data_IF_585578060233
#
_entry.id   IF_585578060233
#
_cell.length_a   1.000
_cell.length_b   1.000
_cell.length_c   1.000
_cell.angle_alpha   90.00
_cell.angle_beta   90.00
_cell.angle_gamma   90.00
#
_symmetry.space_group_name_H-M   'P 1'
#
loop_
_entity.id
_entity.type
_entity.pdbx_description
1 polymer ?
#
# COMPACT_ATOMS: atom_id res chain seq x y z
N UNK A 1 8.86 -18.20 68.07
CA UNK A 1 7.23 -17.61 67.50
C UNK A 1 7.27 -18.18 66.03
N UNK A 2 6.32 -19.14 66.20
CA UNK A 2 6.16 -19.58 64.43
C UNK A 2 5.13 -19.28 63.88
N UNK A 3 5.69 -18.44 62.59
CA UNK A 3 4.04 -17.38 61.75
C UNK A 3 3.72 -18.80 60.84
N UNK A 4 2.22 -19.19 60.83
CA UNK A 4 1.34 -19.82 60.18
C UNK A 4 0.96 -19.27 59.37
N UNK A 5 1.29 -19.13 58.32
CA UNK A 5 0.86 -18.15 57.15
C UNK A 5 -0.27 -19.03 56.54
N UNK A 6 -1.40 -18.39 55.92
CA UNK A 6 -3.05 -19.05 55.73
C UNK A 6 -2.98 -19.65 54.52
N UNK A 7 -2.70 -20.73 54.02
CA UNK A 7 -2.88 -21.45 52.77
C UNK A 7 -4.41 -21.30 52.59
N UNK A 8 -4.97 -19.96 51.82
CA UNK A 8 -6.30 -20.19 51.37
C UNK A 8 -6.49 -19.07 50.72
N UNK A 9 -5.65 -18.65 49.32
CA UNK A 9 -6.05 -18.18 48.10
C UNK A 9 -5.61 -18.82 46.90
N UNK A 10 -5.73 -20.32 46.85
CA UNK A 10 -4.79 -21.01 45.56
C UNK A 10 -6.07 -21.57 44.90
N UNK A 11 -6.84 -22.02 45.22
CA UNK A 11 -7.42 -22.89 44.54
C UNK A 11 -9.01 -22.11 43.71
N UNK A 12 -9.41 -20.78 44.35
CA UNK A 12 -10.58 -19.82 43.42
C UNK A 12 -9.57 -19.25 42.44
N UNK A 13 -8.66 -19.11 42.40
CA UNK A 13 -8.10 -18.79 40.74
C UNK A 13 -8.19 -19.86 39.38
N UNK A 14 -7.99 -20.73 40.23
CA UNK A 14 -7.89 -22.40 39.17
C UNK A 14 -8.95 -22.49 38.78
N UNK A 15 -10.10 -22.22 38.94
CA UNK A 15 -11.91 -22.88 38.64
C UNK A 15 -12.08 -21.87 37.68
N UNK A 16 -11.30 -20.33 38.06
CA UNK A 16 -12.43 -19.72 36.77
C UNK A 16 -11.72 -19.42 35.53
N UNK A 17 -10.47 -19.89 35.78
CA UNK A 17 -9.43 -20.48 34.65
C UNK A 17 -9.86 -21.76 33.83
N UNK A 18 -10.99 -22.75 34.63
CA UNK A 18 -11.41 -23.53 34.15
C UNK A 18 -12.72 -23.51 33.17
N UNK A 19 -13.68 -22.33 33.95
CA UNK A 19 -15.24 -21.98 32.89
C UNK A 19 -14.81 -21.37 32.03
N UNK A 20 -13.45 -21.07 30.96
CA UNK A 20 -13.85 -19.75 29.90
C UNK A 20 -13.28 -20.55 28.69
N UNK A 21 -13.06 -21.81 28.49
CA UNK A 21 -12.32 -22.15 27.50
C UNK A 21 -13.26 -23.67 26.98
N UNK A 22 -14.06 -23.29 26.60
CA UNK A 22 -14.33 -24.60 25.33
C UNK A 22 -14.35 -23.66 24.39
N UNK A 23 -13.17 -24.58 23.16
CA UNK A 23 -12.60 -23.98 22.17
C UNK A 23 -14.06 -24.13 21.16
N UNK A 24 -14.50 -22.69 20.77
CA UNK A 24 -15.09 -22.57 19.45
C UNK A 24 -15.31 -23.66 18.63
N UNK A 25 -15.49 -24.66 18.32
CA UNK A 25 -16.22 -25.35 17.26
C UNK A 25 -15.84 -24.38 15.70
N UNK A 26 -14.49 -24.68 15.43
CA UNK A 26 -14.12 -23.71 14.35
C UNK A 26 -15.07 -24.81 13.08
N UNK A 27 -16.39 -23.56 13.32
CA UNK A 27 -16.97 -24.23 11.97
C UNK A 27 -16.36 -23.94 10.58
N UNK A 28 -16.08 -25.16 10.00
CA UNK A 28 -15.03 -25.10 8.88
C UNK A 28 -15.66 -24.27 7.83
N UNK A 29 -15.69 -23.16 8.03
CA UNK A 29 -16.10 -21.93 7.37
C UNK A 29 -15.68 -22.20 5.81
N UNK A 30 -16.17 -22.54 4.64
CA UNK A 30 -16.07 -22.22 3.51
C UNK A 30 -15.87 -21.07 2.75
N UNK A 31 -16.47 -20.05 3.40
CA UNK A 31 -15.99 -18.18 3.60
C UNK A 31 -14.82 -18.14 3.03
N UNK A 32 -13.78 -18.38 4.05
CA UNK A 32 -12.54 -17.63 3.24
C UNK A 32 -11.93 -17.99 1.37
N UNK A 33 -12.42 -19.51 1.57
CA UNK A 33 -12.06 -20.18 0.38
C UNK A 33 -12.83 -19.67 -0.57
N UNK A 34 -13.84 -18.93 -0.41
CA UNK A 34 -15.22 -18.25 -1.46
C UNK A 34 -14.50 -17.00 -1.43
N UNK A 35 -14.49 -16.35 -0.45
CA UNK A 35 -13.78 -14.78 -0.41
C UNK A 35 -12.26 -14.71 -1.39
N UNK A 36 -11.46 -16.05 -1.83
CA UNK A 36 -10.34 -16.15 -2.34
C UNK A 36 -10.66 -16.22 -3.63
N UNK A 37 -11.62 -17.60 -3.88
CA UNK A 37 -12.16 -17.56 -5.27
C UNK A 37 -12.95 -16.32 -6.20
N UNK A 38 -13.64 -15.80 -5.68
CA UNK A 38 -14.80 -14.23 -5.95
C UNK A 38 -13.79 -13.69 -6.17
N UNK A 39 -12.59 -13.27 -5.06
CA UNK A 39 -11.45 -11.70 -5.38
C UNK A 39 -10.64 -12.58 -6.48
N UNK A 40 -10.13 -13.87 -6.61
CA UNK A 40 -9.01 -14.51 -7.90
C UNK A 40 -10.34 -14.39 -9.05
N UNK A 41 -11.08 -14.43 -9.11
CA UNK A 41 -12.38 -14.20 -10.47
C UNK A 41 -12.23 -12.56 -10.74
N UNK A 42 -12.67 -11.99 -9.84
CA UNK A 42 -12.39 -10.23 -9.90
C UNK A 42 -10.91 -9.38 -10.58
N UNK A 43 -10.26 -9.70 -9.63
CA UNK A 43 -9.00 -9.60 -10.38
C UNK A 43 -9.03 -10.39 -12.17
N UNK A 44 -9.20 -11.43 -12.59
CA UNK A 44 -8.66 -11.76 -13.51
C UNK A 44 -9.71 -11.00 -14.29
N UNK A 45 -11.46 -11.24 -13.94
CA UNK A 45 -12.11 -9.53 -14.62
C UNK A 45 -11.46 -8.21 -14.49
N UNK A 46 -11.02 -7.73 -13.88
CA UNK A 46 -10.23 -6.36 -14.01
C UNK A 46 -8.96 -6.53 -14.52
N UNK A 47 -8.48 -7.24 -14.50
CA UNK A 47 -7.35 -7.69 -15.05
C UNK A 47 -7.38 -7.65 -17.03
N UNK A 48 -8.16 -8.30 -17.32
CA UNK A 48 -8.97 -8.50 -18.53
C UNK A 48 -9.67 -7.20 -18.89
N UNK A 49 -9.88 -6.73 -18.29
CA UNK A 49 -10.73 -5.11 -18.76
C UNK A 49 -9.59 -4.24 -19.05
N UNK A 50 -8.49 -4.12 -18.16
CA UNK A 50 -7.28 -3.11 -17.83
C UNK A 50 -6.66 -3.64 -19.01
N UNK A 51 -6.41 -4.71 -19.64
CA UNK A 51 -5.59 -4.94 -21.33
C UNK A 51 -6.80 -5.25 -22.20
N UNK A 52 -7.76 -4.98 -22.19
CA UNK A 52 -8.75 -4.85 -23.53
C UNK A 52 -8.78 -3.41 -23.64
N UNK A 53 -8.70 -2.36 -22.38
CA UNK A 53 -8.95 -1.18 -22.63
C UNK A 53 -7.75 -0.29 -22.61
N UNK A 54 -6.27 -0.55 -21.95
CA UNK A 54 -5.49 0.16 -22.11
C UNK A 54 -4.20 -0.54 -22.65
N UNK A 55 -3.82 -2.36 -22.68
CA UNK A 55 -2.86 -2.57 -22.34
C UNK A 55 -1.80 -3.50 -22.88
N UNK A 56 -1.94 -3.06 -24.15
CA UNK A 56 -0.73 -3.69 -25.63
C UNK A 56 -0.08 -2.04 -25.92
N UNK A 57 -1.07 -1.10 -26.31
CA UNK A 57 -0.40 0.09 -27.18
C UNK A 57 0.69 0.65 -26.64
N UNK A 58 1.35 0.80 -25.12
CA UNK A 58 2.24 1.11 -24.96
C UNK A 58 3.49 0.41 -24.64
N UNK A 59 3.25 -0.85 -24.86
CA UNK A 59 4.41 -1.73 -24.71
C UNK A 59 5.42 -1.83 -26.00
N UNK A 60 4.79 -1.02 -26.85
CA UNK A 60 5.23 -1.52 -28.62
C UNK A 60 6.06 -0.48 -28.98
N UNK A 61 6.21 1.06 -27.95
CA UNK A 61 6.57 2.23 -28.89
C UNK A 61 7.35 2.74 -27.93
N UNK A 62 7.93 2.31 -26.46
CA UNK A 62 8.99 3.28 -25.55
C UNK A 62 9.62 2.08 -24.75
N UNK A 63 9.90 0.71 -25.32
CA UNK A 63 10.73 0.21 -24.13
C UNK A 63 12.12 0.68 -23.70
N UNK A 64 12.44 0.61 -22.25
CA UNK A 64 13.66 1.19 -22.07
C UNK A 64 14.65 0.31 -22.21
N UNK A 65 15.93 0.47 -22.60
CA UNK A 65 16.63 -0.44 -23.09
C UNK A 65 17.79 -0.61 -21.96
N UNK A 66 17.83 -0.08 -20.81
CA UNK A 66 18.86 -0.10 -20.00
C UNK A 66 18.37 -0.79 -18.67
N UNK A 67 18.99 -1.78 -18.49
CA UNK A 67 18.99 -3.33 -17.70
C UNK A 67 18.28 -2.53 -15.94
N UNK A 68 18.72 -0.94 -15.94
CA UNK A 68 18.82 -0.52 -14.25
C UNK A 68 17.38 -0.01 -14.35
N UNK A 69 16.74 0.10 -14.90
CA UNK A 69 15.22 0.35 -14.87
C UNK A 69 14.73 -0.27 -14.52
N UNK A 70 14.60 -1.81 -15.19
CA UNK A 70 13.89 -3.19 -14.71
C UNK A 70 14.43 -2.98 -13.35
N UNK A 71 15.83 -3.09 -13.24
CA UNK A 71 15.97 -3.04 -11.55
C UNK A 71 14.88 -2.04 -10.42
N UNK A 72 15.20 -1.34 -10.98
CA UNK A 72 14.53 0.07 -10.33
C UNK A 72 12.85 -0.21 -9.73
N UNK A 73 12.43 -0.80 -11.46
CA UNK A 73 10.54 -1.04 -11.46
C UNK A 73 10.69 -1.84 -10.42
N UNK A 74 11.91 -3.01 -10.51
CA UNK A 74 11.16 -4.27 -9.73
C UNK A 74 11.37 -3.99 -8.35
N UNK A 75 11.81 -3.25 -8.12
CA UNK A 75 12.24 -2.88 -6.39
C UNK A 75 10.89 -1.81 -6.08
N UNK A 76 10.44 -0.79 -7.06
CA UNK A 76 9.51 -0.35 -6.69
C UNK A 76 8.27 -0.70 -6.60
N UNK A 77 7.91 -2.03 -7.18
CA UNK A 77 7.08 -2.80 -7.57
C UNK A 77 7.27 -3.73 -6.22
N UNK A 78 8.20 -4.25 -5.72
CA UNK A 78 8.01 -5.11 -4.53
C UNK A 78 8.15 -4.12 -3.36
N UNK A 79 7.96 -2.46 -3.59
CA UNK A 79 8.36 -1.70 -2.16
C UNK A 79 7.01 -1.82 -1.29
N UNK A 80 5.45 -1.45 -2.00
CA UNK A 80 4.41 -1.71 -0.90
C UNK A 80 4.20 -3.33 -0.42
N UNK A 81 4.62 -4.62 -1.06
CA UNK A 81 4.11 -5.72 -0.60
C UNK A 81 5.24 -6.02 0.70
N UNK A 82 6.72 -5.36 0.47
CA UNK A 82 7.55 -5.39 1.39
C UNK A 82 7.56 -4.98 2.50
N UNK A 83 7.29 -3.88 2.60
CA UNK A 83 7.04 -2.72 3.61
C UNK A 83 5.64 -3.43 4.38
N UNK A 84 4.82 -3.46 3.67
CA UNK A 84 3.33 -4.18 4.60
C UNK A 84 4.11 -5.88 5.38
N UNK A 85 5.16 -6.35 4.47
CA UNK A 85 5.61 -7.55 5.12
C UNK A 85 6.66 -7.66 6.32
N UNK A 86 7.64 -6.61 5.93
CA UNK A 86 8.01 -6.30 7.58
C UNK A 86 7.33 -6.13 8.45
N UNK A 87 5.95 -5.18 8.10
CA UNK A 87 4.89 -4.46 8.97
C UNK A 87 4.13 -5.80 9.51
N UNK A 88 3.29 -6.87 8.97
CA UNK A 88 2.62 -7.86 9.39
C UNK A 88 3.69 -9.13 9.93
N UNK A 89 5.48 -9.52 9.82
CA UNK A 89 6.23 -9.86 10.48
C UNK A 89 6.39 -9.16 11.58
N UNK A 90 6.29 -8.47 11.92
CA UNK A 90 6.86 -7.65 13.00
C UNK A 90 5.11 -8.01 14.07
N UNK A 91 4.20 -7.38 13.55
CA UNK A 91 3.01 -7.95 14.57
C UNK A 91 2.47 -8.92 14.80
N UNK A 92 2.99 -9.98 13.32
CA UNK A 92 2.27 -11.32 13.85
C UNK A 92 3.27 -12.99 13.76
N UNK A 93 4.05 -12.52 13.15
CA UNK A 93 5.01 -13.58 12.68
C UNK A 93 5.17 -14.43 11.91
N UNK A 94 4.61 -13.49 10.96
CA UNK A 94 4.36 -14.41 9.25
C UNK A 94 5.33 -14.62 8.43
N UNK A 95 5.10 -16.03 8.07
CA UNK A 95 6.18 -16.64 7.40
C UNK A 95 6.17 -15.93 6.12
N UNK A 96 7.92 -16.47 5.28
CA UNK A 96 8.01 -15.70 3.67
C UNK A 96 6.69 -16.25 2.82
N UNK A 97 6.31 -17.19 3.05
CA UNK A 97 4.40 -17.43 2.29
C UNK A 97 3.87 -16.06 2.32
N UNK A 98 3.51 -15.75 3.43
CA UNK A 98 3.21 -14.04 3.66
C UNK A 98 3.37 -12.80 2.77
N UNK A 99 4.82 -13.30 2.34
CA UNK A 99 4.85 -11.87 1.17
C UNK A 99 3.58 -12.56 -0.23
N UNK A 100 3.54 -13.76 -0.51
CA UNK A 100 2.03 -14.35 -1.66
C UNK A 100 1.04 -13.54 -1.42
N UNK A 101 0.72 -13.57 0.11
CA UNK A 101 -0.70 -13.12 0.11
C UNK A 101 -0.58 -11.30 0.03
N UNK A 102 0.55 -10.98 0.48
CA UNK A 102 0.66 -9.56 0.32
C UNK A 102 0.53 -8.86 -1.38
N UNK A 103 1.53 -9.61 -2.00
CA UNK A 103 1.39 -9.59 -3.32
C UNK A 103 0.25 -9.34 -3.82
N UNK A 104 -0.62 -10.65 -3.15
CA UNK A 104 -2.13 -10.55 -3.75
C UNK A 104 -2.81 -9.59 -3.48
N UNK A 105 -2.77 -9.31 -2.17
CA UNK A 105 -3.62 -7.83 -1.75
C UNK A 105 -3.56 -6.52 -2.58
N UNK A 106 -2.01 -6.20 -2.82
CA UNK A 106 -1.87 -5.46 -3.70
C UNK A 106 -2.39 -5.23 -5.07
N UNK A 107 -2.30 -6.83 -5.93
CA UNK A 107 -2.83 -6.97 -7.10
C UNK A 107 -4.25 -6.35 -6.96
N UNK A 108 -5.19 -7.05 -6.00
CA UNK A 108 -6.39 -7.01 -5.66
C UNK A 108 -7.06 -5.51 -5.31
N UNK A 109 -6.19 -4.59 -4.49
CA UNK A 109 -6.06 -3.19 -4.68
C UNK A 109 -6.13 -2.29 -5.60
N UNK A 110 -5.49 -2.55 -6.58
CA UNK A 110 -5.18 -2.11 -8.17
C UNK A 110 -6.41 -2.11 -8.58
N UNK A 111 -6.61 -3.70 -8.92
CA UNK A 111 -7.34 -3.83 -10.75
C UNK A 111 -9.14 -4.05 -10.16
N UNK A 112 -8.95 -4.20 -8.76
CA UNK A 112 -10.40 -4.34 -8.85
C UNK A 112 -11.11 -3.92 -7.83
N UNK A 113 -10.79 -3.04 -6.85
CA UNK A 113 -11.10 -2.25 -5.97
C UNK A 113 -10.75 -1.83 -5.34
N UNK A 114 -10.18 0.03 -4.37
CA UNK A 114 -9.37 -0.15 -3.52
C UNK A 114 -10.02 -0.66 -2.27
N UNK A 115 -8.96 -1.17 -1.68
CA UNK A 115 -9.53 -1.89 -0.11
C UNK A 115 -10.20 -3.33 0.02
N UNK A 116 -10.14 -3.33 -1.21
CA UNK A 116 -10.40 -5.04 -1.26
C UNK A 116 -9.55 -6.39 -1.21
N UNK A 117 -8.37 -5.59 -1.21
CA UNK A 117 -7.04 -6.52 -0.74
C UNK A 117 -6.79 -6.40 0.47
N UNK A 118 -7.19 -5.50 1.52
CA UNK A 118 -7.16 -5.99 2.77
C UNK A 118 -8.16 -6.70 3.39
N UNK A 119 -9.53 -6.85 2.68
CA UNK A 119 -10.87 -7.67 2.82
C UNK A 119 -10.11 -9.34 2.84
N UNK A 120 -9.07 -9.42 1.81
CA UNK A 120 -8.52 -10.56 1.41
C UNK A 120 -7.82 -10.88 2.57
N UNK A 121 -6.63 -9.73 2.65
CA UNK A 121 -5.17 -10.15 3.39
C UNK A 121 -5.60 -10.63 4.67
N UNK A 122 -7.07 -9.95 5.47
CA UNK A 122 -7.53 -10.43 6.53
C UNK A 122 -8.55 -11.68 6.61
N UNK A 123 -9.21 -11.99 5.61
CA UNK A 123 -9.56 -13.36 5.37
C UNK A 123 -8.60 -14.50 5.42
N UNK A 124 -7.18 -14.15 4.59
CA UNK A 124 -6.09 -15.26 4.64
C UNK A 124 -5.40 -15.11 5.70
N UNK A 125 -5.26 -14.01 6.97
CA UNK A 125 -4.94 -14.20 7.90
C UNK A 125 -5.60 -15.03 8.83
N UNK A 126 -7.10 -14.80 9.06
CA UNK A 126 -8.09 -15.48 9.78
C UNK A 126 -8.31 -17.02 9.48
N UNK A 127 -7.72 -17.40 7.84
CA UNK A 127 -8.48 -18.55 7.61
C UNK A 127 -6.37 -19.38 8.59
N UNK A 128 -5.67 -18.74 8.75
CA UNK A 128 -4.28 -19.27 9.44
C UNK A 128 -4.69 -18.53 11.01
N UNK A 129 -5.89 -18.91 11.54
CA UNK A 129 -5.82 -18.65 12.77
C UNK A 129 -5.02 -19.15 14.36
N UNK A 130 -4.10 -20.04 13.67
CA UNK A 130 -3.22 -20.89 14.58
C UNK A 130 -2.27 -19.66 14.81
N UNK A 131 -1.72 -18.52 14.09
CA UNK A 131 -0.89 -17.33 13.72
C UNK A 131 -1.27 -16.56 14.79
N UNK A 132 -2.51 -15.90 15.14
CA UNK A 132 -2.78 -14.35 14.89
C UNK A 132 -4.42 -14.44 15.85
N UNK A 133 -4.56 -14.14 17.02
CA UNK A 133 -5.18 -13.64 18.01
C UNK A 133 -6.36 -12.21 17.25
N UNK A 134 -7.07 -11.95 16.48
CA UNK A 134 -7.65 -11.10 16.25
C UNK A 134 -6.99 -9.98 15.01
N UNK A 135 -7.23 -10.63 13.70
CA UNK A 135 -6.20 -10.27 12.75
C UNK A 135 -6.65 -8.80 12.31
N UNK A 136 -8.25 -8.60 12.51
CA UNK A 136 -9.07 -7.26 11.85
C UNK A 136 -8.34 -5.98 12.26
N UNK A 137 -8.17 -5.79 13.99
CA UNK A 137 -7.98 -4.86 14.51
C UNK A 137 -6.12 -4.23 13.97
N UNK A 138 -5.36 -5.15 13.70
CA UNK A 138 -4.03 -4.98 13.33
C UNK A 138 -4.21 -4.46 11.51
N UNK A 139 -4.78 -5.02 10.54
CA UNK A 139 -5.11 -4.77 9.49
C UNK A 139 -6.04 -3.71 9.59
N UNK A 140 -7.12 -3.09 10.04
CA UNK A 140 -7.58 -1.88 10.21
C UNK A 140 -6.68 -0.60 10.64
N UNK A 141 -5.86 -0.70 11.43
CA UNK A 141 -4.51 0.06 12.20
C UNK A 141 -3.57 0.17 11.03
N UNK A 142 -2.99 -0.69 10.48
CA UNK A 142 -2.40 -0.78 9.17
C UNK A 142 -2.80 0.18 7.82
N UNK A 143 -3.88 0.09 7.78
CA UNK A 143 -4.72 0.48 6.66
C UNK A 143 -5.04 2.08 6.85
N UNK A 144 -5.11 2.25 7.96
CA UNK A 144 -5.37 3.60 8.66
C UNK A 144 -3.89 4.29 8.47
N UNK A 145 -2.80 3.81 9.27
CA UNK A 145 -1.73 4.28 9.42
C UNK A 145 -1.03 4.76 8.26
N UNK A 146 -1.46 3.70 7.13
CA UNK A 146 -1.04 4.18 5.40
C UNK A 146 -1.20 5.22 4.99
N UNK A 147 -2.54 5.94 5.01
CA UNK A 147 -3.69 6.43 4.57
C UNK A 147 -2.89 8.45 5.27
N UNK A 148 -2.49 8.19 6.62
CA UNK A 148 -2.36 9.09 7.57
C UNK A 148 -0.52 9.47 7.08
N UNK A 149 0.29 8.42 7.22
CA UNK A 149 1.40 8.41 6.22
C UNK A 149 1.67 9.20 5.14
N UNK A 150 0.49 8.75 4.56
CA UNK A 150 1.02 9.85 2.81
C UNK A 150 -0.07 10.71 3.15
N UNK A 151 -0.97 11.27 3.65
CA UNK A 151 -1.30 13.08 3.98
C UNK A 151 -0.35 13.36 4.31
N UNK A 152 0.40 13.00 5.59
CA UNK A 152 1.50 13.47 6.58
C UNK A 152 2.85 14.01 5.27
N UNK A 153 3.19 13.12 4.97
CA UNK A 153 4.21 13.32 3.71
C UNK A 153 3.87 14.03 2.97
N UNK A 154 2.75 14.11 2.10
CA UNK A 154 1.98 15.02 1.18
C UNK A 154 2.18 16.48 1.78
N UNK A 155 1.48 16.56 3.15
CA UNK A 155 1.69 17.83 3.82
C UNK A 155 2.86 18.86 3.76
N UNK A 156 3.79 17.57 4.58
CA UNK A 156 5.23 18.13 4.79
C UNK A 156 5.83 18.77 3.40
N UNK A 157 5.76 17.89 2.14
CA UNK A 157 5.82 18.00 1.16
C UNK A 157 5.10 19.83 0.37
N UNK A 158 4.10 19.85 0.76
CA UNK A 158 3.15 21.37 0.58
C UNK A 158 4.12 22.24 1.55
N UNK A 159 4.35 21.97 2.56
CA UNK A 159 4.97 23.19 3.78
C UNK A 159 6.29 23.44 3.39
N UNK A 160 6.98 22.21 2.36
CA UNK A 160 8.28 22.46 1.99
C UNK A 160 8.30 23.26 0.89
N UNK A 161 7.81 22.74 -0.27
CA UNK A 161 7.23 23.48 -1.70
C UNK A 161 6.77 24.49 -1.88
N UNK A 162 5.90 24.93 -0.81
CA UNK A 162 4.95 26.33 -0.98
C UNK A 162 5.70 27.60 -1.00
N UNK A 163 6.65 28.15 0.32
CA UNK A 163 7.51 28.73 0.25
C UNK A 163 8.48 29.28 -0.86
N UNK A 164 8.93 28.13 -0.97
CA UNK A 164 10.06 27.87 -2.55
C UNK A 164 9.44 28.18 -3.84
N UNK A 165 7.93 28.18 -4.08
CA UNK A 165 7.19 27.92 -5.46
C UNK A 165 6.36 29.48 -5.41
N UNK A 166 6.41 29.90 -4.31
CA UNK A 166 5.27 30.99 -4.13
C UNK A 166 5.28 32.06 -4.91
N UNK A 167 6.17 32.48 -6.09
CA UNK A 167 6.39 33.34 -7.52
C UNK A 167 5.65 32.38 -8.19
N UNK A 168 5.53 31.01 -8.78
CA UNK A 168 4.99 30.63 -9.68
C UNK A 168 3.77 29.88 -9.48
N UNK A 169 3.09 30.31 -8.72
CA UNK A 169 1.88 30.15 -8.50
C UNK A 169 0.86 31.12 -8.57
N UNK A 170 -0.66 31.33 -9.25
CA UNK A 170 -1.54 32.78 -9.33
C UNK A 170 -2.17 32.22 -7.96
N UNK A 171 -2.81 34.07 -7.75
CA UNK A 171 -3.35 34.11 -6.14
C UNK A 171 -4.19 32.42 -6.03
N UNK A 172 -4.98 32.53 -7.12
CA UNK A 172 -6.27 31.48 -7.30
C UNK A 172 -5.40 30.13 -6.65
N UNK A 173 -4.32 29.59 -7.40
CA UNK A 173 -3.23 28.42 -7.70
C UNK A 173 -3.39 28.41 -6.03
N UNK A 174 -2.70 28.79 -5.69
CA UNK A 174 -2.20 29.39 -4.08
C UNK A 174 -2.85 29.21 -3.12
N UNK A 175 -4.11 29.70 -3.10
CA UNK A 175 -5.42 29.73 -2.08
C UNK A 175 -6.19 28.26 -2.77
N UNK A 176 -5.91 27.60 -3.86
CA UNK A 176 -6.78 25.96 -4.30
C UNK A 176 -5.67 24.80 -3.06
N UNK A 177 -4.20 25.24 -3.36
CA UNK A 177 -3.06 24.52 -2.79
C UNK A 177 -3.70 24.63 -0.88
N UNK A 178 -3.63 25.78 -0.80
CA UNK A 178 -3.74 25.85 0.87
C UNK A 178 -4.93 25.43 1.29
N UNK A 179 -6.35 25.36 0.56
CA UNK A 179 -7.34 25.01 0.90
C UNK A 179 -7.33 23.69 0.96
N UNK A 180 -6.82 22.96 -0.49
CA UNK A 180 -6.44 21.12 -0.12
C UNK A 180 -5.41 20.78 0.80
N UNK A 181 -4.31 21.37 1.07
CA UNK A 181 -3.90 21.18 2.31
C UNK A 181 -4.36 21.27 3.89
N UNK A 182 -5.49 22.01 3.68
CA UNK A 182 -6.46 22.31 5.07
C UNK A 182 -7.36 21.30 5.05
N UNK A 183 -8.17 20.62 4.04
CA UNK A 183 -9.03 19.41 3.76
C UNK A 183 -8.24 18.49 4.01
N UNK A 184 -6.96 18.19 3.25
CA UNK A 184 -6.58 16.87 4.14
C UNK A 184 -6.00 16.64 5.50
N UNK A 185 -5.88 17.74 5.78
CA UNK A 185 -5.14 17.95 7.29
C UNK A 185 -6.86 17.76 8.28
N UNK A 186 -7.90 18.10 7.62
CA UNK A 186 -9.15 18.20 8.34
C UNK A 186 -9.77 16.53 8.12
N UNK A 187 -9.49 15.77 7.27
CA UNK A 187 -9.63 14.47 7.03
C UNK A 187 -8.84 13.55 7.97
N UNK A 188 -7.40 13.96 8.33
CA UNK A 188 -6.41 13.23 9.45
C UNK A 188 -7.11 13.59 10.73
N UNK A 189 -7.72 14.46 10.85
CA UNK A 189 -7.23 15.18 12.25
C UNK A 189 -8.36 13.88 13.24
N UNK A 190 -9.39 13.60 13.11
CA UNK A 190 -10.36 12.75 13.78
C UNK A 190 -9.71 11.53 13.99
N UNK A 191 -8.60 10.82 13.04
CA UNK A 191 -7.94 9.96 13.02
C UNK A 191 -6.57 9.86 14.62
N UNK A 192 -6.74 10.96 14.98
CA UNK A 192 -5.26 11.36 15.81
C UNK A 192 -5.59 11.82 16.60
N UNK A 193 -6.84 12.50 16.84
CA UNK A 193 -7.82 13.50 17.87
C UNK A 193 -8.50 12.15 18.76
N UNK A 194 -8.77 11.02 17.69
CA UNK A 194 -9.99 9.62 18.40
C UNK A 194 -8.92 8.59 18.63
N UNK A 195 -7.80 8.89 18.44
CA UNK A 195 -6.37 7.67 17.88
C UNK A 195 -6.33 6.58 19.32
N UNK A 196 -6.92 7.05 20.71
CA UNK A 196 -7.29 5.76 21.40
C UNK A 196 -8.67 5.07 21.35
N UNK A 197 -9.01 5.57 21.19
CA UNK A 197 -10.32 4.61 20.65
C UNK A 197 -11.09 4.05 19.10
N UNK A 198 -9.89 4.89 18.20
CA UNK A 198 -9.85 4.24 16.95
C UNK A 198 -8.60 3.50 17.00
N UNK A 199 -7.59 3.12 17.33
CA UNK A 199 -6.42 1.88 17.44
C UNK A 199 -6.31 1.27 18.24
N UNK A 200 -6.40 -0.17 17.77
CA UNK A 200 -5.73 -1.39 18.29
C UNK A 200 -4.86 -1.85 19.02
N UNK A 201 -3.88 -1.16 18.11
CA UNK A 201 -2.42 -1.51 19.13
C UNK A 201 -1.61 -0.64 19.78
N UNK A 202 -0.81 -0.91 20.14
CA UNK A 202 0.02 -0.47 21.38
C UNK A 202 0.57 0.88 20.51
N UNK A 203 0.52 2.62 21.40
CA UNK A 203 1.69 3.45 20.14
C UNK A 203 2.75 3.43 20.12
N UNK A 204 3.52 2.42 20.91
CA UNK A 204 5.09 2.39 20.27
C UNK A 204 5.33 1.33 18.97
N UNK A 205 4.20 0.33 18.59
CA UNK A 205 4.11 -0.21 17.41
C UNK A 205 3.09 0.56 16.38
N UNK A 206 2.20 1.26 16.85
CA UNK A 206 1.33 2.26 15.64
C UNK A 206 2.89 3.05 15.46
N UNK A 207 3.52 4.13 16.01
CA UNK A 207 4.54 4.45 15.33
C UNK A 207 5.72 4.05 15.11
N UNK A 208 5.92 2.61 14.67
CA UNK A 208 6.78 1.87 14.11
C UNK A 208 6.42 1.72 13.00
N UNK A 209 4.83 1.19 13.00
CA UNK A 209 4.34 0.96 11.73
C UNK A 209 3.97 2.07 10.79
N UNK A 210 4.09 3.75 11.04
CA UNK A 210 4.23 4.93 10.50
C UNK A 210 5.05 4.84 9.99
N UNK A 211 6.22 4.42 10.71
CA UNK A 211 7.82 4.94 10.33
C UNK A 211 8.22 4.32 8.90
N UNK A 212 7.86 2.74 9.08
CA UNK A 212 7.63 2.05 7.79
C UNK A 212 6.82 2.59 6.60
N UNK A 213 5.83 3.09 6.80
CA UNK A 213 5.01 3.69 5.52
C UNK A 213 5.63 5.12 5.09
N UNK A 214 5.92 5.56 5.97
CA UNK A 214 6.83 6.92 5.45
C UNK A 214 8.48 6.59 4.77
N UNK A 215 8.78 5.41 5.25
CA UNK A 215 10.13 4.85 4.38
C UNK A 215 9.57 4.48 3.16
N UNK A 216 8.98 3.58 3.04
CA UNK A 216 8.10 3.23 2.01
C UNK A 216 7.63 4.31 0.76
N UNK A 217 7.30 5.24 1.41
CA UNK A 217 6.32 6.39 0.13
C UNK A 217 8.23 7.08 -0.31
N UNK A 218 9.04 7.61 0.65
CA UNK A 218 10.41 8.10 0.36
C UNK A 218 11.07 7.47 -0.72
N UNK A 219 11.15 6.29 -0.48
CA UNK A 219 12.09 4.66 -1.00
C UNK A 219 11.13 5.29 -2.45
N UNK A 220 9.90 4.78 -2.39
CA UNK A 220 8.64 4.79 -3.85
C UNK A 220 9.55 5.84 -4.53
N UNK A 221 8.90 7.17 -4.33
CA UNK A 221 9.53 8.45 -4.57
C UNK A 221 11.38 8.53 -5.43
N UNK A 222 11.99 7.64 -4.57
CA UNK A 222 13.14 7.66 -5.47
C UNK A 222 13.72 6.58 -6.33
N UNK A 223 12.95 5.37 -6.02
CA UNK A 223 13.37 4.60 -6.91
C UNK A 223 12.44 4.59 -8.12
N UNK A 224 10.98 5.66 -8.24
CA UNK A 224 10.45 6.22 -9.21
C UNK A 224 11.35 6.95 -10.19
N UNK A 225 11.95 7.69 -9.59
CA UNK A 225 12.97 8.65 -9.81
C UNK A 225 14.43 8.02 -10.98
N UNK A 226 14.71 7.69 -10.34
CA UNK A 226 15.67 6.69 -11.00
C UNK A 226 15.06 6.11 -11.83
N UNK A 227 14.13 5.42 -12.00
CA UNK A 227 13.48 4.16 -13.08
C UNK A 227 13.37 5.14 -14.28
N UNK A 228 12.83 6.23 -13.97
CA UNK A 228 12.15 7.04 -15.00
C UNK A 228 13.79 7.95 -15.54
N UNK A 229 14.97 8.03 -14.78
CA UNK A 229 16.19 8.56 -15.05
C UNK A 229 16.99 7.77 -16.02
N UNK A 230 16.45 6.41 -15.71
CA UNK A 230 17.24 5.15 -16.38
C UNK A 230 16.09 5.24 -18.12
N UNK A 231 15.26 5.70 -17.56
CA UNK A 231 14.23 5.41 -19.19
C UNK A 231 14.62 6.79 -20.34
N UNK A 232 15.19 8.21 -19.62
CA UNK A 232 15.21 9.30 -20.27
C UNK A 232 16.55 9.94 -19.58
N UNK A 233 17.82 9.32 -20.06
CA UNK A 233 18.71 9.95 -19.82
C UNK A 233 19.09 11.29 -19.67
N UNK A 234 18.43 11.71 -20.29
CA UNK A 234 18.58 13.69 -20.72
C UNK A 234 17.94 14.47 -20.18
N UNK A 235 18.03 13.78 -18.78
CA UNK A 235 16.64 14.53 -17.58
C UNK A 235 17.42 13.94 -16.63
N UNK A 236 18.08 14.88 -15.91
CA UNK A 236 18.94 15.22 -14.44
C UNK A 236 17.43 14.51 -13.28
N UNK A 237 18.16 13.88 -12.77
CA UNK A 237 17.10 12.99 -11.16
C UNK A 237 16.83 13.74 -10.18
N UNK A 238 16.92 14.91 -10.18
CA UNK A 238 16.69 16.30 -9.48
C UNK A 238 15.17 16.18 -9.85
N UNK A 239 15.11 16.82 -11.52
CA UNK A 239 13.83 17.00 -12.15
C UNK A 239 12.96 15.69 -12.03
N UNK A 240 13.17 14.34 -11.98
CA UNK A 240 12.45 13.50 -11.69
C UNK A 240 11.71 12.97 -10.20
N UNK A 241 12.91 13.46 -9.23
CA UNK A 241 12.49 13.46 -7.44
C UNK A 241 11.31 14.68 -7.54
N UNK A 242 11.39 15.82 -8.25
CA UNK A 242 10.66 17.14 -7.96
C UNK A 242 9.30 16.59 -8.57
N UNK A 243 9.36 16.03 -9.65
CA UNK A 243 8.04 15.34 -10.50
C UNK A 243 7.02 14.02 -9.41
N UNK A 244 8.28 13.14 -9.07
CA UNK A 244 7.80 12.21 -7.93
C UNK A 244 7.20 12.98 -6.70
N UNK A 245 7.74 14.07 -6.53
CA UNK A 245 7.29 14.79 -5.13
C UNK A 245 5.49 15.42 -5.66
N UNK A 246 6.02 16.12 -6.74
CA UNK A 246 4.56 16.85 -7.09
C UNK A 246 3.70 15.69 -7.17
N UNK A 247 3.76 14.65 -7.95
CA UNK A 247 2.68 13.91 -8.22
C UNK A 247 2.01 13.01 -6.86
N UNK A 248 2.97 13.02 -5.67
CA UNK A 248 2.72 12.54 -4.60
C UNK A 248 1.89 13.91 -3.78
N UNK A 249 1.92 15.44 -4.12
CA UNK A 249 1.43 16.67 -3.75
C UNK A 249 -0.23 16.47 -4.28
N UNK A 250 -0.19 16.52 -5.96
CA UNK A 250 -1.29 16.10 -6.74
C UNK A 250 -2.33 15.18 -6.22
N UNK A 251 -1.60 13.94 -6.26
CA UNK A 251 -2.60 12.79 -6.02
C UNK A 251 -3.37 12.70 -4.58
N UNK A 252 -3.26 13.41 -3.68
CA UNK A 252 -3.65 13.72 -2.42
C UNK A 252 -4.52 14.89 -2.43
N UNK A 253 -4.10 15.78 -2.69
CA UNK A 253 -5.09 16.95 -2.72
C UNK A 253 -6.26 17.03 -3.48
N UNK A 254 -7.09 17.16 -2.88
CA UNK A 254 -8.66 16.87 -3.11
C UNK A 254 -9.11 17.82 -4.25
N UNK A 255 -9.15 18.83 -3.76
CA UNK A 255 -9.39 20.15 -4.53
C UNK A 255 -8.17 20.39 -5.18
N UNK A 256 -7.87 19.95 -6.36
CA UNK A 256 -6.78 20.42 -7.71
C UNK A 256 -7.67 19.72 -8.49
N UNK A 257 -7.63 20.28 -9.58
CA UNK A 257 -8.94 20.06 -11.05
C UNK A 257 -7.52 19.43 -11.81
N UNK A 258 -8.42 18.28 -12.61
CA UNK A 258 -7.37 17.76 -13.73
C UNK A 258 -5.74 17.33 -13.26
N UNK A 259 -5.54 16.61 -11.95
CA UNK A 259 -4.84 16.27 -11.89
C UNK A 259 -3.22 15.95 -12.37
N UNK A 260 -3.62 14.62 -13.90
CA UNK A 260 -3.34 14.33 -14.88
C UNK A 260 -2.40 15.50 -15.74
N UNK A 261 -2.96 16.84 -15.78
CA UNK A 261 -3.21 17.81 -16.48
C UNK A 261 -1.93 18.62 -16.23
N UNK A 262 -2.09 18.75 -14.96
CA UNK A 262 -1.22 19.45 -13.69
C UNK A 262 0.14 18.73 -14.28
N UNK A 263 0.24 17.80 -13.88
CA UNK A 263 1.34 16.82 -14.00
C UNK A 263 1.86 16.57 -15.70
N UNK A 264 1.03 16.48 -16.39
CA UNK A 264 1.28 16.64 -17.88
C UNK A 264 2.50 18.17 -18.21
N UNK A 265 1.39 19.19 -17.72
CA UNK A 265 2.25 20.67 -18.13
C UNK A 265 3.30 20.90 -17.09
N UNK A 266 3.30 20.48 -16.39
CA UNK A 266 4.93 20.33 -15.20
C UNK A 266 5.69 20.01 -15.04
N UNK A 267 5.36 18.39 -16.35
CA UNK A 267 6.11 18.14 -16.89
C UNK A 267 6.99 18.58 -18.81
N UNK A 268 6.14 19.29 -19.30
CA UNK A 268 5.90 20.38 -20.20
C UNK A 268 6.94 21.23 -20.53
N UNK A 269 6.41 21.65 -19.42
CA UNK A 269 7.72 23.20 -18.61
C UNK A 269 9.15 23.14 -18.63
N UNK A 270 9.12 22.07 -17.97
CA UNK A 270 10.34 21.31 -17.09
C UNK A 270 11.23 20.28 -17.82
N UNK A 271 10.59 19.72 -18.74
CA UNK A 271 11.25 18.87 -19.26
C UNK A 271 11.36 18.91 -20.94
N UNK A 272 10.50 19.89 -21.27
CA UNK A 272 10.27 19.88 -23.28
C UNK A 272 9.94 18.62 -24.08
N UNK A 273 9.51 17.53 -23.26
CA UNK A 273 8.78 16.20 -24.14
C UNK A 273 7.93 15.54 -23.41
N UNK A 274 6.59 16.06 -23.90
CA UNK A 274 5.59 15.81 -23.69
C UNK A 274 4.97 14.37 -23.54
N UNK A 275 5.80 14.01 -25.30
CA UNK A 275 4.99 12.62 -25.90
C UNK A 275 6.09 11.77 -25.12
N UNK A 276 7.30 11.62 -24.94
CA UNK A 276 8.19 11.13 -23.97
C UNK A 276 7.91 10.72 -23.17
N UNK A 277 7.10 11.46 -21.86
CA UNK A 277 6.81 11.36 -20.87
C UNK A 277 5.04 10.44 -20.68
N UNK A 278 4.34 11.24 -21.70
CA UNK A 278 3.20 10.17 -21.89
C UNK A 278 3.68 8.72 -21.82
N UNK A 279 4.27 8.80 -22.76
CA UNK A 279 4.52 7.15 -23.18
C UNK A 279 5.38 6.32 -22.20
N UNK A 280 6.22 6.97 -21.20
CA UNK A 280 7.05 6.09 -20.13
C UNK A 280 5.86 6.13 -19.09
N UNK A 281 5.40 6.86 -18.83
CA UNK A 281 3.74 6.59 -17.58
C UNK A 281 3.15 5.36 -18.50
N UNK A 282 2.83 5.17 -19.40
CA UNK A 282 1.75 4.80 -19.79
C UNK A 282 2.68 2.78 -19.94
N UNK A 283 3.85 3.09 -20.80
CA UNK A 283 4.54 1.81 -20.78
C UNK A 283 5.07 1.45 -18.67
N UNK A 284 5.01 1.94 -17.97
CA UNK A 284 5.05 1.79 -16.48
C UNK A 284 4.10 1.11 -16.05
N UNK A 285 2.91 2.09 -16.62
CA UNK A 285 1.49 1.23 -16.34
C UNK A 285 1.48 -0.12 -16.73
N UNK A 286 1.71 -0.25 -18.18
CA UNK A 286 1.52 -1.18 -19.32
C UNK A 286 2.37 -2.38 -18.41
N UNK A 287 3.76 -2.24 -18.16
CA UNK A 287 4.28 -3.48 -17.12
C UNK A 287 4.07 -3.54 -16.18
N UNK A 288 3.50 -2.82 -15.34
CA UNK A 288 3.04 -3.13 -14.07
C UNK A 288 1.78 -4.07 -14.30
N UNK A 289 0.92 -3.91 -15.18
CA UNK A 289 -0.38 -4.90 -15.77
C UNK A 289 0.19 -6.17 -16.04
N UNK A 290 1.31 -6.07 -16.54
CA UNK A 290 1.78 -7.06 -17.29
C UNK A 290 2.50 -8.37 -15.65
N UNK A 291 3.20 -7.82 -14.89
CA UNK A 291 3.72 -8.21 -13.92
C UNK A 291 2.51 -8.59 -12.97
N UNK A 292 1.42 -7.70 -13.07
CA UNK A 292 -0.01 -8.42 -12.45
C UNK A 292 -0.54 -9.40 -13.35
N UNK A 293 -0.51 -9.73 -14.43
CA UNK A 293 -1.00 -11.08 -14.76
C UNK A 293 0.00 -12.36 -14.73
N UNK A 294 1.44 -12.24 -14.94
CA UNK A 294 2.22 -12.88 -14.84
C UNK A 294 2.52 -13.90 -13.34
N UNK A 295 2.05 -12.91 -12.60
CA UNK A 295 2.01 -13.44 -10.74
C UNK A 295 0.67 -13.77 -10.69
N UNK A 296 -0.54 -13.34 -11.12
CA UNK A 296 -1.37 -14.39 -10.98
C UNK A 296 -1.41 -15.53 -11.36
N UNK A 297 -1.11 -15.51 -12.43
CA UNK A 297 -0.81 -16.96 -13.73
C UNK A 297 0.05 -17.97 -12.79
N UNK A 298 1.21 -17.54 -12.23
CA UNK A 298 2.11 -17.83 -11.75
C UNK A 298 1.47 -18.65 -10.10
N UNK A 299 0.96 -17.57 -9.67
CA UNK A 299 0.22 -18.72 -8.46
C UNK A 299 -1.01 -18.85 -8.72
N UNK A 300 -1.54 -18.98 -9.60
CA UNK A 300 -2.65 -19.73 -10.14
C UNK A 300 -2.32 -21.34 -10.65
N UNK A 301 -1.24 -21.39 -11.25
CA UNK A 301 -0.47 -22.67 -11.62
C UNK A 301 -0.04 -23.76 -10.44
N UNK A 302 0.88 -22.40 -9.66
CA UNK A 302 1.57 -23.46 -8.11
C UNK A 302 0.51 -24.11 -7.65
N UNK A 303 -0.74 -23.33 -7.44
CA UNK A 303 -2.14 -24.19 -6.70
C UNK A 303 -2.47 -25.17 -6.98
N UNK A 304 -2.51 -25.23 -8.49
CA UNK A 304 -2.84 -26.59 -8.87
C UNK A 304 -2.07 -27.10 -8.94
N UNK A 305 -0.77 -27.21 -9.46
CA UNK A 305 0.54 -28.37 -9.11
C UNK A 305 0.33 -28.70 -7.71
N UNK A 306 0.40 -28.10 -7.02
CA UNK A 306 0.14 -28.40 -5.38
C UNK A 306 -1.45 -29.75 -5.09
N UNK A 307 -2.32 -29.23 -5.54
CA UNK A 307 -3.83 -29.61 -5.51
C UNK A 307 -3.30 -31.52 -6.37
N UNK A 308 -2.71 -31.12 -7.33
CA UNK A 308 -1.85 -32.49 -8.05
C UNK A 308 -0.97 -33.45 -7.43
N UNK A 309 -0.24 -33.02 -6.54
CA UNK A 309 0.69 -33.87 -5.63
C UNK A 309 0.16 -34.10 -4.10
N UNK A 310 -0.94 -34.47 -4.14
CA UNK A 310 -1.76 -34.11 -2.34
C UNK A 310 -3.07 -35.02 -2.90
#
# INVERSE_FOLDING_TARGET
MNFRAKTADRDGYADIARAGLEPLKTIGSRWPAIIGAVLTLAMIVGLGRELLGHGLAGLTRSVPQDPRFYLCFGLLYMSPPTGDYVIFRRLWGIPLGGLVALIKKRIANEVVFGYSGDAYFYAWARAKARMVASPFGAVKDVTILSAIAGNAVTLLLVAIALPLGRHLLTHDQFRTVLASAGVTLAISLPFLIFSRRVFSLPRAKLWWVFGIHCIRLLCGSVLIAFAWHFALPGVPVGMWLFLAAGRLLVSRLPLVPNKDLLFANAAILLIGQDQALSELIAFTAALTLLVHVALIVAFGAHAVADRSRA
#
